data_IF_840662218995
#
_entry.id   IF_840662218995
#
_cell.length_a   1.000
_cell.length_b   1.000
_cell.length_c   1.000
_cell.angle_alpha   90.00
_cell.angle_beta   90.00
_cell.angle_gamma   90.00
#
_symmetry.space_group_name_H-M   'P 1'
#
loop_
_entity.id
_entity.type
_entity.pdbx_description
1 polymer ?
#
# COMPACT_ATOMS: atom_id res chain seq x y z
N UNK A 1 -17.99 5.09 -19.30
CA UNK A 1 -17.30 5.27 -17.70
C UNK A 1 -18.67 5.90 -16.26
N UNK A 2 -18.29 5.03 -15.75
CA UNK A 2 -19.11 5.67 -14.51
C UNK A 2 -18.70 5.88 -13.68
N UNK A 3 -19.57 6.73 -12.78
CA UNK A 3 -19.69 8.04 -12.26
C UNK A 3 -18.17 8.24 -11.53
N UNK A 4 -18.02 7.25 -10.55
CA UNK A 4 -16.89 6.07 -9.62
C UNK A 4 -15.64 6.44 -10.03
N UNK A 5 -15.91 5.78 -11.34
CA UNK A 5 -14.56 5.37 -12.25
C UNK A 5 -14.17 6.92 -12.62
N UNK A 6 -14.92 7.60 -13.00
CA UNK A 6 -14.25 8.94 -13.91
C UNK A 6 -14.19 10.15 -12.68
N UNK A 7 -14.46 10.12 -11.41
CA UNK A 7 -14.09 10.57 -10.34
C UNK A 7 -13.06 10.09 -9.86
N UNK A 8 -12.25 9.20 -9.43
CA UNK A 8 -11.39 8.38 -9.12
C UNK A 8 -10.41 8.47 -10.77
N UNK A 9 -10.75 8.26 -11.25
CA UNK A 9 -9.52 8.74 -12.60
C UNK A 9 -9.09 10.63 -12.31
N UNK A 10 -9.93 11.26 -12.63
CA UNK A 10 -9.85 12.68 -11.96
C UNK A 10 -9.02 12.81 -10.87
N UNK A 11 -9.41 12.50 -9.59
CA UNK A 11 -8.58 12.46 -8.66
C UNK A 11 -7.43 12.12 -8.26
N UNK A 12 -7.00 10.66 -9.22
CA UNK A 12 -5.65 10.26 -9.28
C UNK A 12 -4.80 11.22 -9.74
N UNK A 13 -5.30 11.72 -11.59
CA UNK A 13 -4.26 13.20 -12.07
C UNK A 13 -3.92 13.91 -11.27
N UNK A 14 -5.45 14.12 -10.33
CA UNK A 14 -4.57 16.11 -10.19
C UNK A 14 -3.93 15.43 -8.44
N UNK A 15 -4.33 14.32 -8.00
CA UNK A 15 -3.49 14.10 -6.89
C UNK A 15 -1.54 13.93 -7.57
N UNK A 16 -1.62 12.99 -8.86
CA UNK A 16 -0.23 12.37 -9.51
C UNK A 16 -0.36 14.37 -10.00
N UNK A 17 -0.68 15.26 -10.70
CA UNK A 17 -0.04 17.16 -10.69
C UNK A 17 0.22 17.23 -9.57
N UNK A 18 -0.53 17.22 -8.54
CA UNK A 18 0.36 17.87 -7.13
C UNK A 18 1.00 17.48 -6.59
N UNK A 19 1.40 15.88 -6.60
CA UNK A 19 2.59 15.17 -6.34
C UNK A 19 3.89 15.98 -6.99
N UNK A 20 3.67 15.71 -8.70
CA UNK A 20 4.72 16.49 -9.28
C UNK A 20 5.41 17.81 -8.67
N UNK A 21 4.41 18.49 -8.21
CA UNK A 21 4.71 20.08 -8.26
C UNK A 21 5.57 19.93 -7.00
N UNK A 22 5.11 19.25 -5.18
CA UNK A 22 5.54 18.92 -4.50
C UNK A 22 6.83 18.37 -4.62
N UNK A 23 7.06 17.49 -5.43
CA UNK A 23 8.68 16.94 -5.90
C UNK A 23 9.44 17.92 -6.35
N UNK A 24 8.97 18.84 -7.13
CA UNK A 24 9.93 20.10 -8.11
C UNK A 24 10.13 21.07 -7.18
N UNK A 25 9.16 21.21 -5.93
CA UNK A 25 9.59 22.21 -4.54
C UNK A 25 10.07 20.91 -2.95
N UNK A 26 9.91 20.19 -3.24
CA UNK A 26 10.64 19.54 -2.51
C UNK A 26 11.91 20.03 -2.11
N UNK A 27 12.60 20.57 -0.65
CA UNK A 27 13.16 20.90 0.30
C UNK A 27 14.71 19.78 0.31
N UNK A 28 14.24 18.75 0.64
CA UNK A 28 14.93 17.71 0.32
C UNK A 28 15.05 16.03 -0.34
N UNK A 29 15.98 15.96 -0.92
CA UNK A 29 16.02 14.54 -2.30
C UNK A 29 14.79 13.33 -1.48
N UNK A 30 15.12 13.00 -0.11
CA UNK A 30 14.46 11.90 -0.09
C UNK A 30 12.48 12.28 0.04
N UNK A 31 12.12 13.42 0.34
CA UNK A 31 10.83 13.72 0.00
C UNK A 31 10.14 14.20 -1.10
N UNK A 32 11.33 14.32 -1.97
CA UNK A 32 11.46 14.70 -3.19
C UNK A 32 11.35 12.72 -3.74
N UNK A 33 11.86 11.82 -3.79
CA UNK A 33 11.76 10.84 -4.24
C UNK A 33 10.55 10.06 -3.71
N UNK A 34 9.76 10.47 -2.51
CA UNK A 34 8.58 9.66 -2.12
C UNK A 34 7.21 10.79 -2.92
N UNK A 35 7.63 11.87 -3.01
CA UNK A 35 6.58 12.65 -4.64
C UNK A 35 6.77 12.38 -5.59
N UNK A 36 7.47 12.25 -6.31
CA UNK A 36 7.97 11.05 -6.97
C UNK A 36 6.72 9.68 -7.31
N UNK A 37 7.32 8.81 -6.07
CA UNK A 37 6.36 7.76 -6.08
C UNK A 37 4.83 7.85 -5.88
N UNK A 38 4.34 9.25 -5.26
CA UNK A 38 3.09 9.30 -5.38
C UNK A 38 2.17 10.13 -6.94
N UNK A 39 3.13 10.96 -7.21
CA UNK A 39 3.19 10.85 -8.71
C UNK A 39 2.84 10.08 -9.70
N UNK A 40 4.08 8.91 -9.76
CA UNK A 40 3.91 7.89 -10.26
C UNK A 40 2.61 6.53 -10.14
N UNK A 41 2.60 6.47 -8.74
CA UNK A 41 1.24 5.85 -8.69
C UNK A 41 0.22 6.22 -8.99
N UNK A 42 0.02 7.73 -8.75
CA UNK A 42 -1.33 8.73 -9.44
C UNK A 42 -1.99 8.25 -10.84
N UNK A 43 -0.16 8.71 -11.42
CA UNK A 43 -0.33 8.15 -13.18
C UNK A 43 -0.89 6.86 -13.51
N UNK A 44 -0.20 5.77 -12.59
CA UNK A 44 -0.49 4.39 -12.58
C UNK A 44 -2.30 3.89 -12.46
N UNK A 45 -2.52 4.61 -11.26
CA UNK A 45 -4.05 4.79 -11.57
C UNK A 45 -5.14 5.21 -12.29
N UNK A 46 -4.77 6.27 -13.35
CA UNK A 46 -5.22 6.99 -13.57
C UNK A 46 -5.45 5.55 -14.91
N UNK A 47 -3.72 5.00 -15.61
CA UNK A 47 -3.87 4.13 -16.48
C UNK A 47 -4.77 3.22 -16.55
N UNK A 48 -4.72 2.08 -15.31
CA UNK A 48 -5.26 1.11 -14.78
C UNK A 48 -7.01 1.29 -14.65
N UNK A 49 -7.23 2.42 -14.19
CA UNK A 49 -9.08 2.66 -14.26
C UNK A 49 -9.18 2.81 -15.97
N UNK A 50 -8.59 3.57 -16.57
CA UNK A 50 -8.85 3.85 -17.90
C UNK A 50 -8.72 2.70 -18.85
N UNK A 51 -7.89 1.74 -18.32
CA UNK A 51 -7.63 0.59 -19.24
C UNK A 51 -9.06 -0.49 -18.90
N UNK A 52 -8.78 -0.39 -16.83
CA UNK A 52 -10.09 -1.52 -16.86
C UNK A 52 -11.38 -0.71 -17.96
N UNK A 53 -11.97 0.39 -17.73
CA UNK A 53 -12.96 0.88 -18.55
C UNK A 53 -12.92 0.59 -19.64
N UNK A 54 -12.42 0.70 -20.63
CA UNK A 54 -12.09 -0.23 -22.61
C UNK A 54 -12.05 -1.58 -22.19
N UNK A 55 -11.39 -1.98 -21.07
CA UNK A 55 -11.58 -3.38 -21.11
C UNK A 55 -12.39 -4.56 -20.79
N UNK A 56 -13.49 -3.53 -20.26
CA UNK A 56 -14.73 -3.88 -20.19
C UNK A 56 -15.98 -4.55 -21.03
N UNK A 57 -15.89 -5.58 -21.37
CA UNK A 57 -17.34 -6.18 -22.07
C UNK A 57 -18.35 -6.15 -21.85
N UNK A 58 -18.98 -6.51 -20.99
CA UNK A 58 -20.33 -6.56 -20.24
C UNK A 58 -20.15 -6.46 -18.37
N UNK A 59 -20.90 -5.38 -17.83
CA UNK A 59 -20.99 -4.88 -16.58
C UNK A 59 -21.22 -6.12 -15.62
N UNK A 60 -19.99 -5.86 -14.67
CA UNK A 60 -20.30 -7.27 -13.48
C UNK A 60 -21.38 -7.21 -12.53
N UNK A 61 -22.51 -8.20 -13.06
CA UNK A 61 -23.74 -8.13 -11.95
C UNK A 61 -23.46 -8.30 -10.43
N UNK A 62 -24.07 -7.38 -10.07
CA UNK A 62 -24.67 -7.18 -8.35
C UNK A 62 -24.94 -8.69 -7.56
N UNK A 63 -25.23 -8.75 -8.54
CA UNK A 63 -26.19 -10.81 -8.01
C UNK A 63 -26.34 -11.68 -9.08
N UNK A 64 -25.90 -12.69 -8.55
CA UNK A 64 -25.77 -14.06 -9.75
C UNK A 64 -26.63 -15.47 -8.86
N UNK A 65 -27.49 -15.51 -9.46
CA UNK A 65 -28.62 -17.01 -9.20
C UNK A 65 -29.35 -16.49 -7.29
N UNK A 66 -29.30 -15.27 -7.57
CA UNK A 66 -30.30 -14.95 -6.24
C UNK A 66 -29.31 -14.53 -5.15
N UNK A 67 -27.68 -14.45 -5.53
CA UNK A 67 -27.14 -14.62 -4.25
C UNK A 67 -26.12 -13.11 -4.43
N UNK A 68 -25.63 -12.56 -3.33
CA UNK A 68 -24.43 -11.33 -3.76
C UNK A 68 -23.20 -11.79 -4.47
N UNK A 69 -22.60 -11.26 -5.87
CA UNK A 69 -21.60 -11.36 -6.57
C UNK A 69 -20.53 -10.86 -5.57
N UNK A 70 -19.87 -11.91 -4.60
CA UNK A 70 -18.85 -10.70 -3.94
C UNK A 70 -17.59 -10.19 -4.89
N UNK A 71 -16.95 -9.07 -4.30
CA UNK A 71 -15.73 -8.60 -4.59
C UNK A 71 -14.62 -9.27 -4.04
N UNK A 72 -14.20 -10.35 -4.58
CA UNK A 72 -13.21 -11.23 -4.17
C UNK A 72 -11.53 -10.79 -4.97
N UNK A 73 -11.49 -9.91 -5.60
CA UNK A 73 -10.48 -9.66 -6.18
C UNK A 73 -9.45 -8.64 -5.53
N UNK A 74 -9.92 -7.51 -4.39
CA UNK A 74 -9.57 -7.21 -3.55
C UNK A 74 -9.00 -7.83 -2.46
N UNK A 75 -9.94 -8.78 -2.11
CA UNK A 75 -9.42 -9.82 -0.74
C UNK A 75 -8.58 -10.66 -1.22
N UNK A 76 -8.35 -11.25 -2.69
CA UNK A 76 -7.04 -12.05 -3.25
C UNK A 76 -5.74 -11.21 -2.99
N UNK A 77 -6.15 -10.21 -3.76
CA UNK A 77 -4.51 -9.18 -3.64
C UNK A 77 -4.32 -8.82 -2.33
N UNK A 78 -5.21 -8.64 -1.33
CA UNK A 78 -4.91 -8.36 -0.34
C UNK A 78 -4.25 -9.78 0.93
N UNK A 79 -4.94 -10.76 0.40
CA UNK A 79 -4.60 -12.04 1.10
C UNK A 79 -2.66 -12.51 0.27
N UNK A 80 -2.52 -12.50 -0.90
CA UNK A 80 -1.29 -12.03 -1.18
C UNK A 80 -0.55 -10.91 -1.23
N UNK A 81 -1.05 -9.85 -0.96
CA UNK A 81 0.50 -8.94 -0.20
C UNK A 81 0.92 -9.24 1.21
N UNK A 82 -0.48 -9.76 2.03
CA UNK A 82 -0.15 -10.46 3.64
C UNK A 82 1.16 -11.49 3.42
N UNK A 83 1.06 -12.33 2.12
CA UNK A 83 2.20 -13.66 2.18
C UNK A 83 3.50 -12.61 1.65
N UNK A 84 3.56 -11.88 1.15
CA UNK A 84 4.82 -11.39 0.59
C UNK A 84 5.10 -10.47 1.75
N UNK A 85 4.49 -9.45 2.27
CA UNK A 85 5.01 -8.61 3.47
C UNK A 85 5.58 -9.60 4.76
N UNK A 86 4.69 -10.47 4.89
CA UNK A 86 4.98 -11.72 5.86
C UNK A 86 6.58 -12.03 5.95
N UNK A 87 6.79 -12.93 4.59
CA UNK A 87 8.17 -12.83 4.18
C UNK A 87 9.30 -12.10 4.59
N UNK A 88 8.60 -10.75 3.89
CA UNK A 88 9.61 -9.76 3.99
C UNK A 88 9.59 -8.92 5.69
N UNK A 89 8.65 -9.02 6.16
CA UNK A 89 8.87 -8.62 7.26
C UNK A 89 9.35 -9.76 8.25
N UNK A 90 9.41 -10.83 8.37
CA UNK A 90 9.91 -12.17 9.01
C UNK A 90 11.50 -11.75 8.60
N UNK A 91 11.92 -11.92 7.15
CA UNK A 91 13.62 -11.70 6.66
C UNK A 91 14.01 -10.87 7.28
N UNK A 92 14.14 -9.40 7.64
CA UNK A 92 14.21 -8.33 7.80
C UNK A 92 14.36 -8.71 9.79
N UNK A 93 13.63 -8.95 9.89
CA UNK A 93 13.50 -9.56 11.72
C UNK A 93 14.12 -10.19 12.11
N UNK A 94 14.84 -11.04 10.76
CA UNK A 94 15.94 -12.68 11.21
C UNK A 94 17.35 -11.70 10.72
N UNK A 95 17.16 -10.80 9.85
CA UNK A 95 18.37 -9.75 9.56
C UNK A 95 18.88 -9.25 11.13
N UNK A 96 18.00 -8.13 11.43
CA UNK A 96 18.38 -7.56 12.78
C UNK A 96 18.42 -8.12 13.88
N UNK A 97 18.01 -9.29 13.73
CA UNK A 97 18.28 -10.34 14.71
C UNK A 97 19.83 -10.98 14.65
N UNK A 98 20.17 -11.12 13.57
CA UNK A 98 21.98 -11.67 13.35
C UNK A 98 22.24 -10.08 13.88
N UNK A 99 22.40 -9.01 13.28
CA UNK A 99 23.28 -7.96 13.38
C UNK A 99 23.39 -8.01 15.34
N UNK A 100 22.45 -8.36 15.70
CA UNK A 100 22.35 -8.12 17.42
C UNK A 100 23.33 -9.53 17.92
N UNK A 101 23.71 -10.47 16.92
CA UNK A 101 24.48 -11.63 17.03
C UNK A 101 26.26 -10.91 17.20
N UNK A 102 26.01 -10.67 15.65
CA UNK A 102 26.85 -10.33 14.87
C UNK A 102 26.92 -8.96 14.11
N UNK A 103 27.34 -8.36 15.26
CA UNK A 103 27.65 -6.65 14.51
C UNK A 103 27.85 -6.08 12.85
N UNK A 104 29.11 -7.10 12.76
CA UNK A 104 29.30 -6.37 11.22
C UNK A 104 28.83 -6.84 9.95
N UNK A 105 27.57 -7.64 10.27
CA UNK A 105 26.61 -8.12 9.79
C UNK A 105 25.62 -6.22 8.97
N UNK A 106 25.70 -5.06 10.18
CA UNK A 106 25.45 -3.79 9.75
C UNK A 106 25.83 -3.26 8.57
N UNK A 107 26.81 -4.21 7.89
CA UNK A 107 28.04 -3.55 6.64
C UNK A 107 28.29 -2.16 6.53
N UNK A 108 28.41 -1.49 7.79
CA UNK A 108 28.66 -0.22 7.80
C UNK A 108 28.17 1.29 7.20
N UNK A 109 26.81 0.65 6.53
CA UNK A 109 26.01 1.28 4.91
C UNK A 109 24.67 1.98 6.27
N UNK A 110 24.18 3.28 5.98
CA UNK A 110 22.89 3.88 6.59
C UNK A 110 22.06 2.83 6.66
N UNK A 111 21.66 2.66 5.55
CA UNK A 111 20.12 1.52 5.46
C UNK A 111 20.49 0.31 5.45
N UNK A 112 21.60 -0.09 6.07
CA UNK A 112 21.20 -1.71 6.37
C UNK A 112 21.80 -1.71 7.61
N UNK A 113 21.89 -0.52 8.84
CA UNK A 113 22.05 -0.51 10.08
C UNK A 113 20.43 -0.92 10.75
N UNK A 114 21.07 -1.33 11.72
CA UNK A 114 19.97 -1.91 12.87
C UNK A 114 18.98 -0.72 13.52
N UNK A 115 19.51 0.62 13.80
CA UNK A 115 18.75 1.38 14.01
C UNK A 115 17.75 1.72 12.61
N UNK A 116 17.68 0.98 11.36
CA UNK A 116 16.82 1.55 9.92
C UNK A 116 16.25 1.10 10.23
N UNK A 117 16.62 -0.72 10.33
CA UNK A 117 15.97 -1.92 9.84
C UNK A 117 14.83 -2.26 10.90
N UNK A 118 15.10 -1.60 12.51
CA UNK A 118 13.93 -2.24 13.33
C UNK A 118 13.08 -1.66 12.70
N UNK A 119 12.12 -0.04 12.45
CA UNK A 119 11.47 0.13 12.49
C UNK A 119 10.86 -0.02 11.54
N UNK A 120 11.65 -0.53 10.44
CA UNK A 120 10.91 -1.12 8.80
C UNK A 120 10.72 -2.63 9.00
N UNK A 121 11.49 -3.60 10.22
CA UNK A 121 10.93 -4.66 10.40
C UNK A 121 9.37 -4.69 11.40
N UNK A 122 9.17 -4.02 12.21
CA UNK A 122 8.32 -3.28 13.09
C UNK A 122 6.87 -3.19 12.24
N UNK A 123 6.98 -1.80 11.19
CA UNK A 123 6.28 -1.54 10.24
C UNK A 123 5.78 -2.82 9.44
N UNK A 124 6.32 -3.58 9.01
CA UNK A 124 6.35 -4.88 8.08
C UNK A 124 5.51 -5.72 8.49
N UNK A 125 5.82 -6.28 9.39
CA UNK A 125 5.03 -7.16 9.93
C UNK A 125 3.94 -6.46 10.88
N UNK A 126 3.69 -5.63 11.62
CA UNK A 126 2.69 -4.72 12.39
C UNK A 126 1.76 -4.71 10.97
N UNK A 127 1.78 -3.85 9.97
CA UNK A 127 1.01 -2.83 9.56
C UNK A 127 1.22 -3.76 8.31
N UNK A 128 2.07 -4.04 7.14
CA UNK A 128 2.02 -4.44 6.12
C UNK A 128 1.88 -6.26 6.35
N UNK A 129 2.13 -6.79 7.00
CA UNK A 129 1.34 -8.17 7.13
C UNK A 129 0.06 -8.27 7.78
N UNK A 130 -0.01 -7.84 8.87
CA UNK A 130 -0.87 -7.83 9.95
C UNK A 130 -2.09 -7.18 9.18
N UNK A 131 -1.69 -5.59 8.63
CA UNK A 131 -2.62 -5.03 8.16
C UNK A 131 -3.19 -5.51 6.97
N UNK A 132 -2.75 -6.18 6.17
CA UNK A 132 -3.29 -6.61 4.89
C UNK A 132 -3.95 -8.18 5.49
N UNK A 133 -3.63 -8.76 6.56
CA UNK A 133 -4.15 -9.53 7.28
C UNK A 133 -5.42 -9.33 7.53
N UNK A 134 -5.91 -8.16 7.90
CA UNK A 134 -6.54 -7.35 8.73
C UNK A 134 -7.88 -6.99 7.41
N UNK A 135 -7.28 -6.13 6.06
CA UNK A 135 -7.99 -5.58 5.09
C UNK A 135 -8.91 -7.14 4.03
N UNK A 136 -7.88 -8.39 4.22
CA UNK A 136 -8.07 -9.75 3.51
C UNK A 136 -9.37 -9.99 4.37
N UNK A 137 -9.22 -10.60 5.74
CA UNK A 137 -10.41 -10.45 6.32
C UNK A 137 -11.52 -9.93 6.42
N UNK A 138 -11.30 -8.91 6.85
CA UNK A 138 -12.30 -7.58 7.24
C UNK A 138 -13.49 -7.72 5.86
N UNK A 139 -13.17 -7.53 4.72
CA UNK A 139 -13.36 -7.41 3.07
C UNK A 139 -14.08 -8.70 2.96
N UNK A 140 -13.39 -9.79 3.22
CA UNK A 140 -14.16 -10.79 3.09
C UNK A 140 -15.62 -11.18 4.01
N UNK A 141 -14.88 -11.11 5.28
CA UNK A 141 -16.17 -11.61 6.72
C UNK A 141 -17.47 -10.63 6.69
N UNK A 142 -16.87 -9.21 6.21
CA UNK A 142 -18.25 -8.22 5.91
C UNK A 142 -19.38 -8.84 4.92
N UNK A 143 -18.76 -9.13 3.52
CA UNK A 143 -19.54 -9.40 2.90
C UNK A 143 -20.48 -10.72 3.12
N UNK A 144 -19.76 -11.52 3.86
CA UNK A 144 -20.36 -13.19 3.59
C UNK A 144 -21.53 -12.79 5.23
N UNK A 145 -21.38 -12.07 5.92
CA UNK A 145 -21.94 -11.88 7.22
C UNK A 145 -23.20 -10.95 6.86
N UNK A 146 -22.97 -9.82 6.31
CA UNK A 146 -23.90 -9.15 5.81
C UNK A 146 -24.92 -9.67 4.51
N UNK A 147 -24.01 -10.82 3.90
CA UNK A 147 -24.70 -11.10 2.69
C UNK A 147 -24.99 -10.09 1.71
N UNK A 148 -23.51 -9.28 1.35
CA UNK A 148 -24.08 -8.69 0.39
C UNK A 148 -22.49 -7.95 -0.55
N UNK A 149 -22.42 -7.46 -1.28
CA UNK A 149 -21.25 -7.58 -2.04
C UNK A 149 -20.49 -6.27 -1.30
N UNK A 150 -19.67 -5.58 -1.16
CA UNK A 150 -18.44 -4.75 -0.80
C UNK A 150 -19.22 -3.17 -1.45
N UNK A 151 -19.46 -1.75 -0.94
CA UNK A 151 -20.10 -0.91 -1.55
C UNK A 151 -18.81 -0.54 -2.44
N UNK A 152 -19.39 -0.62 -3.91
CA UNK A 152 -18.46 0.13 -4.81
C UNK A 152 -17.58 -0.92 -5.39
N UNK A 153 -17.17 -0.68 -6.92
CA UNK A 153 -16.48 -1.52 -7.67
C UNK A 153 -14.85 -1.48 -7.50
N UNK A 154 -14.62 -0.05 -7.90
CA UNK A 154 -12.98 0.53 -7.35
C UNK A 154 -13.02 0.75 -6.08
N UNK A 155 -13.93 1.45 -4.83
CA UNK A 155 -13.42 2.02 -3.36
C UNK A 155 -12.61 0.79 -2.48
N UNK A 156 -12.61 -0.64 -2.52
CA UNK A 156 -11.99 -1.68 -2.12
C UNK A 156 -10.31 -1.93 -3.13
N UNK A 157 -10.70 -1.62 -3.92
CA UNK A 157 -9.33 -1.63 -4.69
C UNK A 157 -8.44 0.01 -4.10
N UNK A 158 -9.05 1.17 -4.16
CA UNK A 158 -8.80 2.57 -3.95
C UNK A 158 -7.80 2.32 -2.17
N UNK A 159 -9.06 1.27 -1.69
CA UNK A 159 -8.00 0.86 0.45
C UNK A 159 -7.43 -0.51 0.37
N UNK A 160 -7.21 -1.11 -0.75
CA UNK A 160 -5.96 -2.25 -0.70
C UNK A 160 -5.12 -1.98 -1.41
N UNK A 161 -4.83 -0.94 -2.37
CA UNK A 161 -4.03 -0.14 -3.66
C UNK A 161 -3.45 0.63 -2.83
N UNK A 162 -4.15 1.55 -2.23
CA UNK A 162 -3.50 3.01 -1.12
C UNK A 162 -3.19 2.52 -0.04
N UNK A 163 -3.44 1.30 0.72
CA UNK A 163 -2.55 1.00 2.30
C UNK A 163 -1.46 0.14 1.27
N UNK A 164 -0.88 -0.35 0.58
CA UNK A 164 0.24 -1.18 0.02
C UNK A 164 1.19 -0.04 -0.32
N UNK A 165 0.53 1.16 -0.78
CA UNK A 165 1.37 2.27 -1.82
C UNK A 165 1.75 3.17 0.14
N UNK A 166 1.24 3.04 1.19
CA UNK A 166 1.51 4.03 2.62
C UNK A 166 2.78 2.76 2.68
N UNK A 167 2.88 1.25 2.22
CA UNK A 167 3.87 0.72 3.32
C UNK A 167 4.89 0.41 2.24
N UNK A 168 5.15 0.89 1.16
CA UNK A 168 5.92 1.21 0.33
C UNK A 168 6.67 2.47 1.05
N UNK A 169 5.57 3.90 1.00
CA UNK A 169 6.44 4.72 1.44
C UNK A 169 6.81 4.64 2.40
N UNK A 170 6.42 4.22 3.99
CA UNK A 170 6.97 4.29 5.24
C UNK A 170 8.32 2.98 4.96
N UNK A 171 8.01 2.22 4.17
CA UNK A 171 9.36 1.58 4.02
C UNK A 171 10.69 2.23 3.99
N UNK A 172 10.84 2.48 2.18
CA UNK A 172 11.77 3.53 1.94
C UNK A 172 11.78 4.62 2.55
N UNK A 173 10.87 5.50 3.38
CA UNK A 173 11.69 6.18 4.23
C UNK A 173 12.33 5.88 5.29
N UNK A 174 11.95 4.99 5.96
CA UNK A 174 13.08 4.11 7.00
C UNK A 174 14.54 3.96 6.78
N UNK A 175 14.41 3.34 5.27
CA UNK A 175 16.06 3.07 4.42
C UNK A 175 16.89 4.37 4.63
N UNK A 176 15.78 5.62 4.18
CA UNK A 176 16.19 6.94 3.89
C UNK A 176 16.83 7.72 5.34
N UNK A 177 16.18 6.98 6.21
CA UNK A 177 16.29 7.67 7.59
C UNK A 177 15.19 8.96 7.93
N UNK A 178 13.76 8.47 7.05
CA UNK A 178 13.13 9.75 7.28
C UNK A 178 12.11 8.55 7.95
N UNK A 179 11.70 9.73 9.59
CA UNK A 179 11.22 8.96 10.91
C UNK A 179 11.00 10.25 11.83
N UNK A 180 9.64 9.74 12.62
CA UNK A 180 9.28 10.64 13.53
C UNK A 180 9.82 10.17 15.11
N UNK A 181 10.54 8.77 15.07
CA UNK A 181 10.86 7.96 16.29
C UNK A 181 9.89 7.87 17.21
N UNK A 182 8.98 7.97 16.52
CA UNK A 182 8.02 7.22 17.86
C UNK A 182 7.65 5.87 17.35
N UNK A 183 7.57 5.18 18.32
CA UNK A 183 7.61 3.73 18.36
C UNK A 183 5.88 3.44 17.81
N UNK A 184 5.89 2.83 16.41
CA UNK A 184 4.54 2.41 15.63
C UNK A 184 4.01 3.78 15.18
N UNK A 185 4.35 4.32 15.10
CA UNK A 185 4.12 6.16 14.31
C UNK A 185 5.47 6.55 13.74
N UNK A 186 6.40 5.82 13.19
CA UNK A 186 7.77 6.01 12.76
C UNK A 186 7.34 6.42 11.47
N UNK A 187 6.43 6.27 10.44
CA UNK A 187 6.28 7.04 9.04
C UNK A 187 5.89 8.54 9.54
N UNK A 188 6.54 9.46 8.67
CA UNK A 188 5.97 11.09 8.54
C UNK A 188 4.90 11.28 8.27
N UNK A 189 4.39 12.58 8.52
CA UNK A 189 2.91 12.87 8.85
C UNK A 189 2.33 12.83 7.21
N UNK A 190 3.19 12.85 5.91
CA UNK A 190 2.03 12.62 4.31
C UNK A 190 2.73 11.53 4.25
N UNK A 191 3.32 10.43 4.81
CA UNK A 191 3.17 8.63 4.24
C UNK A 191 1.40 8.01 4.31
#
# INVERSE_FOLDING_TARGET
>A
MRLGEMALALLSAAFALGALIVAAKAYTPEYAFHAYIFAASGVAAVFTIINRYYAREVETPEIIDGKPNYNFGPVKFATLAALFWGVAGFTVGLIIALQLAYPFLNFDLPWTSFGRLRPLHTSAVIFAFGGNVLLATSLYVVQRTCQARLAGDLSPWFVVVGYNLFIVIAGTGYLLGITEGKEYAEPEWYA
#
